data_IF_232322824025
#
_entry.id   IF_232322824025
#
_cell.length_a   1.000
_cell.length_b   1.000
_cell.length_c   1.000
_cell.angle_alpha   90.00
_cell.angle_beta   90.00
_cell.angle_gamma   90.00
#
_symmetry.space_group_name_H-M   'P 1'
#
loop_
_entity.id
_entity.type
_entity.pdbx_description
1 polymer ?
#
# COMPACT_ATOMS: atom_id res chain seq x y z
N UNK A 1 -19.45 -13.66 -1.58
CA UNK A 1 -17.80 -12.92 -2.26
C UNK A 1 -17.19 -12.45 -0.95
N UNK A 2 -15.89 -13.41 -0.26
CA UNK A 2 -15.19 -11.88 0.84
C UNK A 2 -14.31 -11.54 0.57
N UNK A 3 -14.40 -9.81 0.62
CA UNK A 3 -13.47 -8.91 0.01
C UNK A 3 -12.63 -9.01 1.99
N UNK A 4 -11.33 -9.38 0.92
CA UNK A 4 -9.95 -9.36 1.96
C UNK A 4 -9.24 -7.79 2.33
N UNK A 5 -9.18 -7.08 3.20
CA UNK A 5 -8.71 -5.11 3.18
C UNK A 5 -7.74 -5.44 4.14
N UNK A 6 -6.31 -5.74 3.80
CA UNK A 6 -5.16 -5.93 4.48
C UNK A 6 -4.52 -4.66 5.10
N UNK A 7 -4.94 -3.40 4.98
CA UNK A 7 -4.63 -2.10 6.10
C UNK A 7 -5.79 -1.28 5.37
N UNK A 8 -6.05 -0.83 6.52
CA UNK A 8 -7.41 0.63 6.32
C UNK A 8 -7.28 2.33 6.77
N UNK A 9 -7.73 3.43 6.05
CA UNK A 9 -7.20 4.18 5.95
C UNK A 9 -6.42 4.86 7.59
N UNK A 10 -5.31 5.43 7.66
CA UNK A 10 -4.40 5.80 8.64
C UNK A 10 -3.36 4.68 9.21
N UNK A 11 -3.60 3.66 8.62
CA UNK A 11 -2.40 2.25 8.68
C UNK A 11 -1.44 2.84 8.48
N UNK A 12 0.22 2.96 8.99
CA UNK A 12 1.37 2.76 8.68
C UNK A 12 1.57 1.51 7.71
N UNK A 13 2.27 1.47 6.53
CA UNK A 13 2.34 0.61 5.91
C UNK A 13 4.20 0.93 5.36
N UNK A 14 4.95 0.10 4.42
CA UNK A 14 5.70 0.25 3.48
C UNK A 14 5.77 -0.12 2.01
N UNK A 15 5.45 0.71 1.90
CA UNK A 15 5.82 0.57 -0.14
C UNK A 15 6.71 0.61 -0.75
N UNK A 16 6.44 -0.19 -1.72
CA UNK A 16 8.04 -0.54 -3.08
C UNK A 16 8.01 0.29 -3.87
N UNK A 17 8.65 0.97 -4.22
CA UNK A 17 9.35 1.98 -5.56
C UNK A 17 10.39 1.48 -5.95
N UNK A 18 10.47 0.95 -7.25
CA UNK A 18 11.82 -0.16 -8.00
C UNK A 18 12.05 -0.81 -6.73
N UNK A 19 13.78 -0.50 -6.77
CA UNK A 19 14.49 -1.60 -5.93
C UNK A 19 14.15 -0.95 -4.38
N UNK A 20 14.04 0.15 -3.90
CA UNK A 20 13.75 0.55 -2.72
C UNK A 20 12.36 0.07 -1.86
N UNK A 21 12.24 0.28 -0.37
CA UNK A 21 10.90 0.51 -0.19
C UNK A 21 11.32 1.72 0.78
N UNK A 22 9.63 2.44 1.26
CA UNK A 22 9.19 3.45 1.94
C UNK A 22 8.29 3.48 3.00
N UNK A 23 8.52 4.36 4.06
CA UNK A 23 7.15 4.30 4.81
C UNK A 23 6.52 5.24 4.66
N UNK A 24 5.33 5.04 4.47
CA UNK A 24 3.87 5.71 4.31
C UNK A 24 2.97 4.94 4.59
N UNK A 25 1.46 5.88 4.68
CA UNK A 25 -0.10 5.91 5.65
C UNK A 25 -0.48 5.26 4.10
N UNK A 26 -1.65 4.86 4.68
CA UNK A 26 -3.02 4.08 3.79
C UNK A 26 -3.71 5.58 3.76
N UNK A 27 -4.04 5.98 2.57
CA UNK A 27 -4.76 7.34 2.78
C UNK A 27 -6.62 6.81 2.85
N UNK A 28 -6.57 5.86 1.31
CA UNK A 28 -8.14 5.15 1.37
C UNK A 28 -8.06 3.92 0.17
N UNK A 29 -9.27 3.09 0.86
CA UNK A 29 -9.26 1.52 0.01
C UNK A 29 -10.49 2.12 -0.99
N UNK A 30 -10.45 1.36 -2.01
CA UNK A 30 -11.55 1.06 -3.07
C UNK A 30 -11.80 0.19 -3.43
N UNK A 31 -12.93 -1.26 -3.36
CA UNK A 31 -12.74 -2.35 -3.88
C UNK A 31 -13.48 -1.67 -5.21
N UNK A 32 -12.77 -2.40 -6.17
CA UNK A 32 -13.24 -2.77 -7.27
C UNK A 32 -14.53 -3.35 -7.96
N UNK A 33 -15.20 -3.04 -9.19
CA UNK A 33 -15.89 -4.04 -9.51
C UNK A 33 -16.14 -6.02 -9.36
N UNK A 34 -14.88 -5.52 -10.08
CA UNK A 34 -14.46 -7.12 -10.13
C UNK A 34 -14.15 -7.93 -8.68
N UNK A 35 -14.44 -7.08 -7.79
CA UNK A 35 -13.67 -8.04 -6.70
C UNK A 35 -12.39 -7.23 -5.80
N UNK A 36 -11.54 -7.17 -6.54
CA UNK A 36 -9.90 -6.35 -6.30
C UNK A 36 -9.76 -5.31 -5.33
N UNK A 37 -8.94 -4.79 -4.46
CA UNK A 37 -9.05 -4.12 -3.95
C UNK A 37 -7.67 -3.09 -4.17
N UNK A 38 -8.04 -1.73 -4.01
CA UNK A 38 -7.15 -0.76 -4.58
C UNK A 38 -6.81 0.54 -3.56
N UNK A 39 -5.52 -0.02 -2.98
CA UNK A 39 -4.79 0.88 -1.97
C UNK A 39 -4.38 1.73 -2.63
N UNK A 40 -4.80 3.49 -2.22
CA UNK A 40 -4.19 4.66 -1.98
C UNK A 40 -3.43 5.21 -1.11
N UNK A 41 -1.90 5.13 -1.29
CA UNK A 41 -1.15 5.61 -0.24
C UNK A 41 -0.58 6.82 -0.41
N UNK A 42 0.01 7.69 0.54
CA UNK A 42 0.69 8.84 0.46
C UNK A 42 1.69 8.75 -0.28
N UNK A 43 2.32 9.86 -1.38
CA UNK A 43 3.73 9.43 -2.14
C UNK A 43 4.28 10.32 -0.56
N UNK A 44 5.97 9.88 -0.98
CA UNK A 44 6.94 10.03 0.02
C UNK A 44 7.17 11.50 0.39
N UNK A 45 7.24 12.27 -0.65
CA UNK A 45 7.29 13.61 -0.78
C UNK A 45 5.56 14.33 -0.53
N UNK A 46 4.84 13.93 -1.00
CA UNK A 46 3.81 14.96 -0.82
C UNK A 46 2.28 14.64 0.58
N UNK A 47 1.90 14.83 1.33
CA UNK A 47 0.49 15.49 2.06
C UNK A 47 -0.20 15.20 1.63
N UNK A 48 -0.49 15.68 0.23
CA UNK A 48 -1.82 15.82 -0.78
C UNK A 48 -1.98 15.55 -1.95
N UNK A 49 -0.61 14.39 -2.28
CA UNK A 49 -0.67 13.49 -3.29
C UNK A 49 -0.62 11.91 -2.99
N UNK A 50 -1.15 11.02 -3.85
CA UNK A 50 -1.60 9.48 -3.28
C UNK A 50 -1.05 8.94 -5.00
N UNK A 51 -0.54 7.74 -4.32
CA UNK A 51 -0.50 6.92 -5.76
C UNK A 51 -1.56 5.34 -5.24
N UNK A 52 -1.85 4.84 -6.42
CA UNK A 52 -2.90 3.42 -6.31
C UNK A 52 -1.36 2.09 -6.22
N UNK A 53 -1.69 1.47 -5.20
CA UNK A 53 -1.40 0.22 -5.54
C UNK A 53 -1.82 -1.19 -4.95
N UNK A 54 -1.67 -2.00 -5.31
CA UNK A 54 -2.35 -3.64 -5.49
C UNK A 54 -1.47 -4.12 -4.05
N UNK A 55 -2.08 -5.19 -3.27
CA UNK A 55 -1.91 -5.67 -2.67
C UNK A 55 -0.43 -6.33 -2.21
N UNK A 56 -0.15 -6.45 -2.98
CA UNK A 56 0.81 -7.12 -3.18
C UNK A 56 2.54 -6.09 -3.66
N UNK A 57 2.27 -4.83 -3.58
CA UNK A 57 2.88 -3.89 -4.12
C UNK A 57 3.39 -2.60 -2.60
N UNK A 58 2.90 -3.63 -1.67
CA UNK A 58 3.12 -3.03 -0.44
C UNK A 58 2.88 -4.29 1.33
N UNK A 59 3.79 -3.72 2.43
CA UNK A 59 3.88 -4.41 3.17
C UNK A 59 3.64 -3.48 4.60
N UNK A 60 3.13 -4.78 5.52
CA UNK A 60 2.69 -4.15 6.81
C UNK A 60 4.17 -3.68 7.67
N UNK A 61 5.25 -4.76 7.35
CA UNK A 61 6.12 -4.74 8.44
C UNK A 61 8.04 -4.20 7.54
N UNK A 62 8.83 -3.43 8.02
CA UNK A 62 9.45 -3.52 7.32
C UNK A 62 10.66 -4.21 6.84
N UNK A 63 10.40 -5.40 7.96
CA UNK A 63 11.01 -7.02 7.49
C UNK A 63 10.47 -7.55 6.48
N UNK A 64 9.12 -7.37 6.08
CA UNK A 64 8.36 -8.20 4.96
C UNK A 64 8.51 -7.06 3.49
N UNK A 65 8.84 -6.21 3.66
CA UNK A 65 9.54 -5.03 2.68
C UNK A 65 10.50 -5.22 2.35
N UNK A 66 12.15 -4.90 3.21
CA UNK A 66 13.49 -5.52 3.32
C UNK A 66 13.25 -7.15 2.42
N UNK A 67 12.26 -8.18 2.63
CA UNK A 67 12.49 -9.25 1.83
C UNK A 67 12.37 -9.51 0.32
N UNK A 68 10.89 -8.42 0.19
CA UNK A 68 10.80 -8.90 -0.94
C UNK A 68 11.33 -7.96 -2.34
N UNK A 69 12.49 -6.96 -1.81
CA UNK A 69 13.73 -6.73 -2.72
C UNK A 69 14.80 -7.15 -2.76
N UNK A 70 14.92 -7.49 -4.12
CA UNK A 70 15.87 -8.48 -4.27
C UNK A 70 17.02 -7.86 -4.84
#
# INVERSE_FOLDING_TARGET
MYIYIKALPGKEVFAIWGNEYYKTKVQSVEVLDDGSVCYLLYDLDSESCASGYSDDEFYLTEAEAKSAII
#
